data_IF_250117865639
#
_entry.id   IF_250117865639
#
_cell.length_a   1.000
_cell.length_b   1.000
_cell.length_c   1.000
_cell.angle_alpha   90.00
_cell.angle_beta   90.00
_cell.angle_gamma   90.00
#
_symmetry.space_group_name_H-M   'P 1'
#
loop_
_entity.id
_entity.type
_entity.pdbx_description
1 polymer ?
#
# COMPACT_ATOMS: atom_id res chain seq x y z
N UNK A 1 -10.83 2.33 -0.09
CA UNK A 1 -12.34 2.70 -0.30
C UNK A 1 -11.77 3.54 -1.48
N UNK A 2 -11.95 4.04 -1.97
CA UNK A 2 -11.51 4.96 -3.05
C UNK A 2 -12.29 5.51 -4.15
N UNK A 3 -13.46 5.08 -4.50
CA UNK A 3 -13.98 5.10 -6.13
C UNK A 3 -15.28 4.71 -5.62
N UNK A 4 -16.36 5.57 -5.42
CA UNK A 4 -18.21 4.57 -5.03
C UNK A 4 -18.21 4.49 -6.29
N UNK A 5 -18.51 4.54 -7.60
CA UNK A 5 -18.28 4.19 -8.70
C UNK A 5 -17.49 2.43 -8.78
N UNK A 6 -16.86 2.60 -7.83
CA UNK A 6 -16.22 0.85 -7.74
C UNK A 6 -16.79 0.51 -7.05
N UNK A 7 -16.94 1.55 -5.59
CA UNK A 7 -17.37 0.59 -4.26
C UNK A 7 -18.63 -0.15 -4.43
N UNK A 8 -19.17 0.59 -5.47
CA UNK A 8 -20.49 -0.60 -5.08
C UNK A 8 -19.96 -1.85 -6.59
N UNK A 9 -19.13 -1.70 -7.32
CA UNK A 9 -18.74 -2.64 -8.04
C UNK A 9 -17.62 -3.30 -6.71
N UNK A 10 -17.11 -2.95 -6.00
CA UNK A 10 -16.17 -3.19 -5.11
C UNK A 10 -16.86 -4.20 -4.00
N UNK A 11 -17.90 -3.84 -3.01
CA UNK A 11 -19.00 -4.55 -2.69
C UNK A 11 -19.58 -5.78 -2.95
N UNK A 12 -20.18 -5.21 -4.37
CA UNK A 12 -20.12 -7.10 -5.32
C UNK A 12 -18.85 -7.66 -5.53
N UNK A 13 -17.88 -7.19 -5.46
CA UNK A 13 -16.26 -7.97 -5.61
C UNK A 13 -15.73 -8.34 -4.02
N UNK A 14 -16.27 -7.51 -2.71
CA UNK A 14 -16.24 -8.18 -1.98
C UNK A 14 -17.01 -9.60 -1.36
N UNK A 15 -18.03 -9.33 -1.49
CA UNK A 15 -18.87 -10.35 -1.50
C UNK A 15 -18.61 -11.64 -2.42
N UNK A 16 -18.01 -12.62 -1.20
CA UNK A 16 -17.32 -13.84 -1.91
C UNK A 16 -18.36 -15.26 -2.09
N UNK A 17 -18.28 -16.06 -2.66
CA UNK A 17 -18.88 -16.99 -2.72
C UNK A 17 -18.76 -17.63 -1.58
N UNK A 18 -19.26 -18.46 -1.18
CA UNK A 18 -19.10 -19.53 0.02
C UNK A 18 -17.86 -20.83 -0.52
N UNK A 19 -17.65 -21.02 -1.28
CA UNK A 19 -17.13 -22.09 -2.35
C UNK A 19 -15.77 -21.76 -2.05
N UNK A 20 -15.13 -20.32 -1.70
CA UNK A 20 -14.18 -19.72 -1.38
C UNK A 20 -13.65 -19.08 -0.36
N UNK A 21 -14.33 -19.19 0.59
CA UNK A 21 -14.21 -18.83 1.97
C UNK A 21 -13.96 -20.19 2.84
N UNK A 22 -13.06 -20.12 3.79
CA UNK A 22 -12.59 -21.40 4.15
C UNK A 22 -13.61 -21.47 5.32
N UNK A 23 -13.80 -22.79 6.04
CA UNK A 23 -15.22 -23.12 6.99
C UNK A 23 -14.38 -21.96 8.46
N UNK A 24 -13.38 -21.81 9.00
CA UNK A 24 -13.36 -20.58 10.01
C UNK A 24 -13.59 -19.55 10.07
N UNK A 25 -13.42 -19.18 7.68
CA UNK A 25 -13.25 -17.56 8.23
C UNK A 25 -14.95 -17.34 8.32
N UNK A 26 -15.79 -18.97 7.32
CA UNK A 26 -17.18 -18.49 7.82
C UNK A 26 -17.68 -18.43 8.38
N UNK A 27 -17.53 -19.70 9.64
CA UNK A 27 -17.61 -19.69 10.84
C UNK A 27 -17.58 -18.00 11.54
N UNK A 28 -16.52 -17.17 11.33
CA UNK A 28 -16.19 -15.91 12.10
C UNK A 28 -16.98 -15.20 11.62
N UNK A 29 -17.40 -14.63 9.98
CA UNK A 29 -18.51 -13.90 9.49
C UNK A 29 -19.79 -14.15 9.93
N UNK A 30 -19.90 -15.45 9.92
CA UNK A 30 -21.67 -15.18 10.61
C UNK A 30 -22.16 -15.65 12.21
N UNK A 31 -20.61 -15.32 12.68
CA UNK A 31 -20.99 -14.76 14.36
C UNK A 31 -21.33 -13.64 14.39
N UNK A 32 -20.62 -12.67 13.36
CA UNK A 32 -20.85 -11.53 13.68
C UNK A 32 -22.03 -10.91 12.73
N UNK A 33 -23.11 -11.86 11.87
CA UNK A 33 -24.31 -11.66 11.28
C UNK A 33 -23.74 -10.98 10.09
N UNK A 34 -22.96 -10.81 9.57
CA UNK A 34 -22.51 -10.51 8.28
C UNK A 34 -22.65 -10.93 6.98
N UNK A 35 -22.26 -10.64 6.08
CA UNK A 35 -22.33 -11.09 4.76
C UNK A 35 -21.08 -11.93 4.07
N UNK A 36 -20.73 -12.90 3.72
CA UNK A 36 -19.58 -13.41 3.32
C UNK A 36 -18.29 -12.51 2.60
N UNK A 37 -17.62 -11.82 3.40
CA UNK A 37 -16.88 -10.75 2.81
C UNK A 37 -15.58 -11.76 2.66
N UNK A 38 -14.69 -11.12 1.42
CA UNK A 38 -13.27 -11.02 1.03
C UNK A 38 -12.29 -10.84 1.78
N UNK A 39 -12.31 -9.33 1.99
CA UNK A 39 -11.36 -9.25 2.93
C UNK A 39 -11.64 -8.45 4.12
N UNK A 40 -10.64 -9.23 5.03
CA UNK A 40 -10.79 -9.13 6.30
C UNK A 40 -9.29 -8.05 6.96
N UNK A 41 -9.60 -6.71 7.67
CA UNK A 41 -8.44 -6.30 7.94
C UNK A 41 -8.79 -5.66 9.61
N UNK A 42 -8.13 -5.86 10.70
CA UNK A 42 -7.62 -5.71 12.17
C UNK A 42 -7.58 -4.44 11.74
N UNK A 43 -7.66 -3.07 12.39
CA UNK A 43 -7.17 -1.96 13.18
C UNK A 43 -6.81 -2.01 14.43
N UNK A 44 -6.08 -0.93 15.02
CA UNK A 44 -5.75 -1.20 16.34
C UNK A 44 -6.24 0.30 16.49
N UNK A 45 -7.38 0.15 17.37
CA UNK A 45 -8.21 1.72 18.18
C UNK A 45 -8.07 1.93 19.46
N UNK A 46 -8.06 3.16 19.90
CA UNK A 46 -7.44 3.48 21.16
C UNK A 46 -9.20 3.28 22.09
N UNK A 47 -10.35 3.22 21.65
CA UNK A 47 -11.70 3.19 22.15
C UNK A 47 -12.45 2.56 21.43
N UNK A 48 -12.99 1.20 21.79
CA UNK A 48 -13.90 0.20 20.73
C UNK A 48 -15.55 0.58 21.25
N UNK A 49 -15.53 1.28 22.15
CA UNK A 49 -17.24 1.68 22.51
C UNK A 49 -18.17 2.19 21.59
N UNK A 50 -17.37 3.01 20.70
CA UNK A 50 -18.37 3.80 19.64
C UNK A 50 -18.38 3.12 18.25
N UNK A 51 -17.59 2.02 18.36
CA UNK A 51 -18.29 0.66 17.00
C UNK A 51 -18.69 -0.68 17.49
N UNK A 52 -20.24 -0.83 16.95
CA UNK A 52 -21.00 -1.60 16.68
C UNK A 52 -20.82 -2.46 15.98
N UNK A 53 -21.01 -3.91 15.82
CA UNK A 53 -20.82 -4.86 14.77
C UNK A 53 -22.06 -4.63 13.92
N UNK A 54 -21.49 -4.27 12.58
CA UNK A 54 -22.42 -4.23 11.15
C UNK A 54 -22.11 -2.46 11.11
N UNK A 55 -21.50 -1.97 11.52
CA UNK A 55 -21.36 -0.43 11.77
C UNK A 55 -20.62 -0.19 10.06
N UNK A 56 -20.77 0.25 9.67
CA UNK A 56 -20.58 1.03 8.09
C UNK A 56 -19.74 2.66 8.43
N UNK A 57 -18.09 1.87 8.00
CA UNK A 57 -16.95 3.14 8.17
C UNK A 57 -17.17 4.27 6.71
N UNK A 58 -17.27 5.32 6.64
CA UNK A 58 -17.80 6.28 5.08
C UNK A 58 -16.67 7.09 5.25
N UNK A 59 -16.10 7.80 4.17
CA UNK A 59 -15.53 8.55 3.85
C UNK A 59 -15.79 9.65 4.82
N UNK A 60 -16.53 9.94 5.29
CA UNK A 60 -16.87 11.11 6.71
C UNK A 60 -16.43 11.20 7.72
N UNK A 61 -15.43 9.93 8.11
CA UNK A 61 -14.60 10.40 9.11
C UNK A 61 -12.77 10.70 8.59
N UNK A 62 -12.93 11.45 7.27
CA UNK A 62 -11.96 12.05 6.99
C UNK A 62 -12.75 13.76 6.62
N UNK A 63 -11.47 14.79 6.42
CA UNK A 63 -11.53 15.87 6.39
C UNK A 63 -10.67 16.69 5.58
N UNK A 64 -11.38 17.69 4.45
CA UNK A 64 -10.74 18.12 3.26
C UNK A 64 -9.29 18.98 4.38
N UNK A 65 -8.02 18.85 3.36
CA UNK A 65 -6.91 19.41 3.68
C UNK A 65 -6.40 18.52 4.97
N UNK A 66 -6.91 17.62 5.28
CA UNK A 66 -5.93 16.26 6.45
C UNK A 66 -4.74 15.80 5.86
N UNK A 67 -4.00 15.30 5.84
CA UNK A 67 -2.89 14.35 5.82
C UNK A 67 -3.53 13.16 5.93
N UNK A 68 -3.58 12.26 5.57
CA UNK A 68 -3.32 11.01 5.55
C UNK A 68 -2.29 9.73 4.46
N UNK A 69 -2.09 8.63 5.46
CA UNK A 69 -1.19 7.78 4.84
C UNK A 69 -1.81 6.39 3.97
N UNK A 70 -1.57 6.15 2.91
CA UNK A 70 -2.17 5.22 2.22
C UNK A 70 -1.08 4.35 2.11
N UNK A 71 -1.97 2.93 2.72
CA UNK A 71 -0.79 1.50 2.42
C UNK A 71 -1.47 0.70 1.28
N UNK A 72 -0.66 0.37 0.74
CA UNK A 72 -1.34 -0.79 -0.31
C UNK A 72 -0.25 -1.65 -1.11
N UNK A 73 -0.75 -2.40 -1.79
CA UNK A 73 0.44 -3.49 -2.52
C UNK A 73 0.78 -3.39 -3.75
N UNK A 74 1.95 -3.00 -3.99
CA UNK A 74 2.73 -2.35 -5.22
C UNK A 74 2.48 -2.79 -6.11
N UNK A 75 2.45 -2.10 -7.68
CA UNK A 75 2.28 -3.03 -8.56
C UNK A 75 3.60 -4.04 -8.83
N UNK A 76 3.33 -4.95 -9.13
CA UNK A 76 4.16 -5.99 -9.66
C UNK A 76 4.80 -5.95 -11.11
N UNK A 77 6.44 -6.18 -10.82
CA UNK A 77 7.31 -5.93 -11.87
C UNK A 77 7.89 -7.06 -12.36
N UNK A 78 7.33 -7.86 -11.96
CA UNK A 78 8.09 -9.60 -11.86
C UNK A 78 9.61 -9.17 -11.56
N UNK A 79 11.04 -10.32 -11.67
CA UNK A 79 12.19 -10.11 -11.97
C UNK A 79 12.82 -9.11 -12.56
N UNK A 80 13.64 -8.01 -11.85
CA UNK A 80 14.23 -6.95 -12.26
C UNK A 80 15.56 -6.68 -11.95
N UNK A 81 16.17 -6.59 -12.89
CA UNK A 81 17.48 -6.46 -12.97
C UNK A 81 18.16 -5.14 -11.90
N UNK A 82 19.34 -4.69 -11.46
CA UNK A 82 20.03 -3.99 -11.06
C UNK A 82 19.62 -2.75 -11.33
N UNK A 83 19.96 -2.39 -12.33
CA UNK A 83 19.70 -0.60 -12.96
C UNK A 83 18.37 -0.57 -12.60
N UNK A 84 17.22 -1.81 -13.33
CA UNK A 84 15.64 -0.91 -12.58
C UNK A 84 14.90 -1.27 -11.26
N UNK A 85 15.86 -2.25 -11.11
CA UNK A 85 15.13 -2.22 -9.04
C UNK A 85 15.94 -1.32 -8.22
N UNK A 86 17.24 -1.14 -8.71
CA UNK A 86 17.89 0.05 -7.47
C UNK A 86 18.47 1.06 -8.27
N UNK A 87 18.30 1.22 -9.62
CA UNK A 87 18.61 2.55 -10.24
C UNK A 87 19.99 2.74 -10.51
N UNK A 88 20.47 1.61 -11.02
CA UNK A 88 22.33 1.30 -11.12
C UNK A 88 22.68 2.22 -12.57
N UNK A 89 23.65 2.51 -12.31
CA UNK A 89 24.50 3.63 -13.74
C UNK A 89 24.83 2.35 -14.32
N UNK A 90 24.61 2.33 -15.83
CA UNK A 90 25.44 1.49 -16.98
C UNK A 90 26.41 1.66 -17.22
N UNK A 91 27.84 0.79 -16.95
CA UNK A 91 28.85 1.01 -17.86
C UNK A 91 28.86 1.71 -18.77
N UNK A 92 30.54 1.98 -19.53
CA UNK A 92 30.88 2.57 -20.72
C UNK A 92 30.16 1.67 -22.13
N UNK A 93 29.78 2.44 -23.15
CA UNK A 93 29.55 1.70 -24.25
C UNK A 93 30.50 1.52 -25.45
N UNK A 94 31.46 2.12 -24.83
CA UNK A 94 32.57 2.01 -26.28
C UNK A 94 34.09 1.90 -25.65
N UNK A 95 34.99 2.30 -25.96
CA UNK A 95 36.36 2.24 -25.45
C UNK A 95 36.53 0.31 -25.32
N UNK A 96 36.00 -0.32 -25.63
CA UNK A 96 36.67 -1.98 -25.77
C UNK A 96 36.06 -2.51 -23.96
N UNK A 97 35.03 -1.40 -23.36
CA UNK A 97 34.28 -1.67 -22.34
C UNK A 97 33.38 -3.19 -22.60
N UNK A 98 33.86 -4.39 -21.94
CA UNK A 98 32.26 -5.43 -21.95
C UNK A 98 31.83 -5.48 -20.81
N UNK A 99 31.64 -4.68 -19.70
CA UNK A 99 30.87 -4.28 -18.45
C UNK A 99 29.85 -3.26 -19.14
N UNK A 100 28.51 -3.68 -19.95
CA UNK A 100 27.66 -2.34 -19.98
C UNK A 100 26.52 -2.46 -18.65
N UNK A 101 26.06 -3.45 -18.62
CA UNK A 101 24.96 -3.65 -17.76
C UNK A 101 25.14 -4.53 -16.28
N UNK A 102 26.49 -5.01 -16.28
CA UNK A 102 26.70 -6.26 -15.12
C UNK A 102 26.49 -5.10 -13.77
N UNK A 103 26.71 -5.86 -12.27
CA UNK A 103 26.62 -5.36 -11.06
C UNK A 103 27.55 -4.53 -10.63
N UNK A 104 29.02 -5.27 -11.39
CA UNK A 104 30.26 -4.71 -10.94
C UNK A 104 30.23 -5.35 -9.64
N UNK A 105 31.16 -4.65 -8.79
CA UNK A 105 32.09 -5.46 -7.67
C UNK A 105 30.56 -5.76 -6.78
N UNK A 106 31.20 -6.77 -6.18
CA UNK A 106 29.86 -7.13 -5.09
C UNK A 106 30.48 -6.96 -3.09
N UNK A 107 32.18 -6.65 -3.67
CA UNK A 107 32.22 -6.22 -2.60
C UNK A 107 34.39 -6.68 -2.04
N UNK A 108 34.68 -6.54 -0.89
CA UNK A 108 36.35 -6.83 -0.76
C UNK A 108 36.19 -8.68 -1.26
N UNK A 109 37.41 -9.24 -1.27
CA UNK A 109 37.86 -10.63 -1.56
C UNK A 109 37.79 -11.49 -0.05
N UNK A 110 39.14 -11.28 0.05
CA UNK A 110 39.83 -12.28 1.97
C UNK A 110 38.92 -11.89 3.04
N UNK A 111 38.83 -10.74 3.06
CA UNK A 111 38.16 -10.12 4.37
C UNK A 111 37.31 -9.11 3.40
N UNK A 112 35.61 -9.67 3.95
CA UNK A 112 34.75 -10.47 5.19
C UNK A 112 34.87 -11.91 4.38
N UNK A 113 35.51 -12.17 2.83
CA UNK A 113 35.56 -13.66 2.51
C UNK A 113 33.87 -14.00 2.04
N UNK A 114 33.09 -13.07 2.32
CA UNK A 114 31.53 -13.58 1.56
C UNK A 114 31.01 -11.73 0.59
N UNK A 115 29.80 -11.86 0.75
CA UNK A 115 29.33 -10.62 0.71
C UNK A 115 28.31 -10.28 1.80
N UNK A 116 28.28 -9.14 1.84
CA UNK A 116 27.73 -8.65 2.99
C UNK A 116 25.95 -8.83 2.75
N UNK A 117 25.39 -9.14 3.97
CA UNK A 117 23.82 -8.87 4.28
C UNK A 117 23.66 -7.42 3.27
N UNK A 118 21.57 -7.35 2.73
CA UNK A 118 21.92 -6.77 2.33
C UNK A 118 21.72 -5.72 0.78
N UNK A 119 23.43 -6.54 0.15
CA UNK A 119 23.71 -6.11 -0.79
C UNK A 119 22.86 -6.18 -1.82
N UNK A 120 22.69 -4.77 -2.74
CA UNK A 120 21.16 -4.76 -3.75
C UNK A 120 21.95 -5.59 -4.99
N UNK A 121 21.35 -6.46 -5.21
CA UNK A 121 21.15 -7.07 -6.56
C UNK A 121 19.60 -7.78 -7.32
N UNK A 122 19.60 -8.53 -8.63
CA UNK A 122 18.31 -8.41 -9.18
C UNK A 122 17.57 -9.30 -7.94
N UNK A 123 16.18 -9.35 -8.16
CA UNK A 123 15.33 -10.12 -7.86
C UNK A 123 13.97 -9.47 -8.41
N UNK A 124 13.04 -9.89 -7.38
CA UNK A 124 11.85 -9.96 -7.58
C UNK A 124 11.60 -8.23 -7.63
N UNK A 125 10.97 -7.48 -7.88
CA UNK A 125 10.63 -6.22 -8.18
C UNK A 125 8.96 -5.65 -8.24
N UNK A 126 8.47 -4.65 -6.99
CA UNK A 126 7.17 -4.24 -6.46
C UNK A 126 6.20 -6.02 -5.92
N UNK A 127 4.92 -5.60 -5.87
CA UNK A 127 4.04 -6.75 -5.50
C UNK A 127 4.18 -6.74 -3.90
N UNK A 128 5.14 -5.86 -3.43
CA UNK A 128 5.55 -5.81 -2.16
C UNK A 128 4.37 -4.81 -1.12
N UNK A 129 4.02 -5.09 0.32
CA UNK A 129 3.16 -4.26 0.90
C UNK A 129 3.78 -2.42 0.56
N UNK A 130 3.37 -1.14 0.61
CA UNK A 130 4.61 0.14 0.94
C UNK A 130 2.95 0.81 1.03
N UNK A 131 3.93 1.99 1.99
CA UNK A 131 3.04 2.78 2.28
C UNK A 131 3.18 4.28 2.13
N UNK A 132 2.89 5.07 1.51
CA UNK A 132 2.78 6.48 0.83
C UNK A 132 2.30 7.03 2.00
N UNK A 133 3.31 8.24 2.86
CA UNK A 133 2.84 8.99 3.54
C UNK A 133 2.45 10.63 3.64
N UNK A 134 1.46 10.65 3.94
CA UNK A 134 1.39 12.43 4.24
C UNK A 134 0.19 12.89 3.24
N UNK A 135 -0.17 12.20 2.40
CA UNK A 135 -0.89 12.47 0.88
C UNK A 135 -2.34 13.78 1.74
N UNK A 136 -2.11 14.75 1.20
CA UNK A 136 -3.32 15.91 1.43
C UNK A 136 -4.73 15.45 0.72
N UNK A 137 -5.75 15.45 1.57
CA UNK A 137 -7.07 15.40 0.96
C UNK A 137 -7.37 16.51 0.20
N UNK A 138 -7.81 15.87 -0.61
CA UNK A 138 -8.65 17.30 -1.37
C UNK A 138 -9.81 17.83 -1.62
N UNK A 139 -10.31 16.49 -1.98
CA UNK A 139 -11.89 17.13 -2.06
C UNK A 139 -12.69 15.32 -1.27
N UNK A 140 -13.54 15.62 -0.73
CA UNK A 140 -14.64 14.69 -0.42
C UNK A 140 -16.12 14.45 -0.70
N UNK A 141 -16.52 13.58 -1.07
CA UNK A 141 -17.99 13.78 -1.77
C UNK A 141 -18.76 12.58 -0.94
N UNK A 142 -19.60 12.72 -0.28
CA UNK A 142 -20.48 11.29 0.66
C UNK A 142 -21.40 11.10 -0.41
N UNK A 143 -21.85 11.77 -1.38
CA UNK A 143 -22.91 11.08 -2.05
C UNK A 143 -21.97 9.69 -3.06
N UNK A 144 -21.27 9.71 -3.30
CA UNK A 144 -20.19 8.87 -4.18
C UNK A 144 -19.59 8.06 -3.42
N UNK A 145 -19.35 8.64 -1.73
CA UNK A 145 -18.47 8.11 -1.09
C UNK A 145 -17.06 8.16 -1.71
N UNK A 146 -16.54 9.24 -2.17
CA UNK A 146 -15.33 9.31 -2.82
C UNK A 146 -14.56 10.44 -1.67
N UNK A 147 -13.16 9.69 -1.91
CA UNK A 147 -11.75 10.33 -1.43
C UNK A 147 -11.09 10.99 -2.06
N UNK A 148 -10.53 11.89 -2.35
CA UNK A 148 -9.61 12.39 -3.37
C UNK A 148 -8.35 13.16 -3.07
N UNK A 149 -7.13 12.58 -3.14
CA UNK A 149 -5.68 12.77 -2.63
C UNK A 149 -5.09 13.26 -3.39
N UNK A 150 -4.23 14.17 -3.18
CA UNK A 150 -2.75 14.86 -3.73
C UNK A 150 -1.76 13.87 -3.46
N UNK A 151 -1.23 13.31 -4.72
CA UNK A 151 -0.20 12.33 -4.83
C UNK A 151 -0.13 11.05 -5.97
N UNK A 152 0.56 10.04 -5.43
CA UNK A 152 0.60 8.81 -6.01
C UNK A 152 0.15 7.53 -4.99
N UNK A 153 -0.72 6.88 -5.08
CA UNK A 153 -1.19 5.52 -4.11
C UNK A 153 -0.89 4.65 -5.32
N UNK A 154 -0.13 3.73 -3.40
CA UNK A 154 0.61 2.58 -3.83
C UNK A 154 -0.31 1.56 -4.82
N UNK A 155 0.09 0.88 -5.53
CA UNK A 155 -0.82 -0.10 -6.39
C UNK A 155 -1.26 0.10 -7.82
N UNK A 156 -2.34 -0.83 -8.62
CA UNK A 156 -2.98 -1.20 -9.76
C UNK A 156 -4.18 -0.42 -9.60
N UNK A 157 -4.86 -0.10 -10.37
CA UNK A 157 -5.89 0.54 -10.84
C UNK A 157 -7.14 -0.35 -10.16
N UNK A 158 -8.23 -0.37 -8.95
CA UNK A 158 -8.87 -1.16 -8.44
C UNK A 158 -8.05 -2.39 -7.72
N UNK A 159 -7.05 -1.73 -6.70
CA UNK A 159 -6.14 -2.26 -6.20
C UNK A 159 -6.76 -2.08 -4.21
N UNK A 160 -7.23 -2.68 -3.19
CA UNK A 160 -8.04 -2.23 -2.06
C UNK A 160 -6.36 -1.59 -2.16
N UNK A 161 -6.66 -0.92 -0.59
CA UNK A 161 -5.68 0.22 0.04
C UNK A 161 -6.52 0.57 1.30
N UNK A 162 -5.20 0.48 2.38
CA UNK A 162 -5.80 0.98 3.74
C UNK A 162 -5.22 2.11 4.09
N UNK A 163 -6.18 3.27 4.51
CA UNK A 163 -6.23 4.84 5.07
C UNK A 163 -5.87 4.74 6.21
N UNK A 164 -5.07 5.67 6.31
CA UNK A 164 -5.10 5.84 8.03
C UNK A 164 -5.09 7.47 8.18
N UNK A 165 -5.51 8.36 9.36
CA UNK A 165 -4.84 9.59 9.31
C UNK A 165 -3.41 9.68 9.95
N UNK A 166 -2.55 10.67 9.58
CA UNK A 166 -1.28 10.49 9.38
C UNK A 166 -0.57 10.86 10.89
N UNK A 167 -0.24 9.77 11.16
CA UNK A 167 0.80 10.16 12.76
C UNK A 167 2.11 10.70 12.72
N UNK A 168 2.78 11.91 11.64
CA UNK A 168 3.50 12.33 12.17
C UNK A 168 3.06 13.95 13.07
N UNK A 169 3.82 13.56 14.18
CA UNK A 169 3.59 14.70 15.15
C UNK A 169 4.53 15.80 14.73
N UNK A 170 4.11 16.45 13.97
CA UNK A 170 5.18 17.49 13.24
C UNK A 170 4.45 18.75 14.26
N UNK A 171 5.43 19.84 14.79
CA UNK A 171 4.68 21.01 15.30
C UNK A 171 3.86 21.63 14.57
N UNK A 172 2.92 22.11 15.38
CA UNK A 172 1.52 22.38 15.38
C UNK A 172 2.41 23.62 14.76
N UNK A 173 2.00 24.07 13.49
CA UNK A 173 2.51 25.63 13.16
C UNK A 173 2.22 26.52 13.76
N UNK A 174 2.87 27.29 14.41
CA UNK A 174 1.74 28.17 15.05
C UNK A 174 1.19 29.06 14.14
N UNK A 175 0.41 29.66 14.55
CA UNK A 175 -0.44 30.49 14.41
C UNK A 175 0.29 31.73 13.96
N UNK A 176 0.57 32.41 12.59
CA UNK A 176 0.94 33.48 12.46
C UNK A 176 0.05 33.96 12.82
N UNK A 177 0.20 35.24 13.98
CA UNK A 177 -0.91 36.15 14.53
C UNK A 177 -0.33 37.42 13.23
#
# INVERSE_FOLDING_TARGET
>A
HLDCRRQRQMCIRDRSREKHISKPEKGHLLKSGEELLKHLKEYRVEETSSYEIGNQITVKNFEVGQKVDISGKSMGRGFAGYQKRHGFSRGPMSHGSKNHRAPGSTGAGTTPGRIYPGKRMAGRYGGKQITTKGLLVLKIDDQKNLLVVKGSVPGKPGSIVNIKPNNVVGKKGGEKS
#
